data_IF_934004197961
#
_entry.id   IF_934004197961
#
_cell.length_a   1.000
_cell.length_b   1.000
_cell.length_c   1.000
_cell.angle_alpha   90.00
_cell.angle_beta   90.00
_cell.angle_gamma   90.00
#
_symmetry.space_group_name_H-M   'P 1'
#
loop_
_entity.id
_entity.type
_entity.pdbx_description
1 polymer ?
#
# COMPACT_ATOMS: atom_id res chain seq x y z
N UNK A 1 -39.07 35.17 10.32
CA UNK A 1 -38.02 34.90 8.52
C UNK A 1 -36.30 34.33 8.65
N UNK A 2 -35.75 35.86 9.16
CA UNK A 2 -34.48 35.46 9.39
C UNK A 2 -33.46 34.03 10.31
N UNK A 3 -34.81 34.07 11.60
CA UNK A 3 -34.15 32.90 12.38
C UNK A 3 -34.14 31.52 11.59
N UNK A 4 -35.37 31.26 11.08
CA UNK A 4 -35.67 29.67 10.21
C UNK A 4 -34.42 29.71 9.43
N UNK A 5 -34.61 30.56 8.77
CA UNK A 5 -33.03 30.49 7.21
C UNK A 5 -31.57 30.56 7.99
N UNK A 6 -31.38 30.57 9.19
CA UNK A 6 -30.30 30.26 9.72
C UNK A 6 -30.14 28.87 9.84
N UNK A 7 -30.91 28.55 10.44
CA UNK A 7 -31.52 27.13 11.20
C UNK A 7 -31.19 26.06 9.97
N UNK A 8 -31.89 26.43 8.97
CA UNK A 8 -32.00 25.76 7.78
C UNK A 8 -30.75 25.60 7.36
N UNK A 9 -29.95 26.69 7.33
CA UNK A 9 -28.56 26.88 6.83
C UNK A 9 -27.38 26.00 7.67
N UNK A 10 -27.92 25.91 8.78
CA UNK A 10 -26.77 24.98 10.42
C UNK A 10 -27.33 23.81 9.41
N UNK A 11 -28.58 23.30 9.15
CA UNK A 11 -28.86 21.78 9.13
C UNK A 11 -28.46 21.43 8.20
N UNK A 12 -28.91 21.89 6.92
CA UNK A 12 -27.72 21.66 5.45
C UNK A 12 -26.32 21.47 5.43
N UNK A 13 -25.76 22.53 6.39
CA UNK A 13 -23.99 22.10 6.42
C UNK A 13 -23.66 20.88 7.27
N UNK A 14 -23.85 21.08 8.29
CA UNK A 14 -23.64 19.50 9.20
C UNK A 14 -24.62 18.17 8.14
N UNK A 15 -25.26 18.25 7.63
CA UNK A 15 -25.60 17.42 6.46
C UNK A 15 -24.47 16.95 5.38
N UNK A 16 -23.81 17.97 4.82
CA UNK A 16 -22.87 17.53 3.88
C UNK A 16 -21.57 17.25 4.73
N UNK A 17 -21.68 18.29 5.82
CA UNK A 17 -20.40 17.39 6.70
C UNK A 17 -20.16 16.00 7.19
N UNK A 18 -21.26 15.48 7.63
CA UNK A 18 -21.60 14.43 8.09
C UNK A 18 -21.49 13.10 6.45
N UNK A 19 -21.67 13.84 5.55
CA UNK A 19 -21.81 13.12 4.32
C UNK A 19 -20.27 12.74 3.90
N UNK A 20 -19.96 13.92 4.38
CA UNK A 20 -18.12 14.53 3.48
C UNK A 20 -17.72 13.33 4.17
N UNK A 21 -17.47 13.07 5.71
CA UNK A 21 -17.08 12.32 6.68
C UNK A 21 -17.39 10.98 6.04
N UNK A 22 -18.76 10.81 6.11
CA UNK A 22 -18.57 9.02 5.45
C UNK A 22 -17.97 8.77 4.17
N UNK A 23 -18.27 9.84 3.42
CA UNK A 23 -17.23 9.72 2.25
C UNK A 23 -15.81 9.11 2.19
N UNK A 24 -15.50 10.12 3.16
CA UNK A 24 -13.93 9.81 3.44
C UNK A 24 -13.71 8.47 4.18
N UNK A 25 -14.25 8.11 5.13
CA UNK A 25 -14.10 6.88 6.06
C UNK A 25 -14.25 6.09 4.72
N UNK A 26 -15.66 5.76 3.98
CA UNK A 26 -15.32 4.52 3.09
C UNK A 26 -14.13 4.47 2.30
N UNK A 27 -13.72 5.51 1.78
CA UNK A 27 -12.49 5.47 0.68
C UNK A 27 -11.24 5.13 1.88
N UNK A 28 -11.40 5.26 2.92
CA UNK A 28 -10.02 4.27 3.89
C UNK A 28 -10.78 3.02 4.04
N UNK A 29 -10.28 1.74 2.74
CA UNK A 29 -10.50 0.73 2.83
C UNK A 29 -8.94 -0.22 3.72
N UNK A 30 -9.52 -0.58 5.28
CA UNK A 30 -8.55 -1.58 5.78
C UNK A 30 -7.89 -2.47 4.56
N UNK A 31 -6.54 -2.09 3.98
CA UNK A 31 -5.79 -3.19 3.41
C UNK A 31 -6.53 -4.72 3.76
N UNK A 32 -6.55 -5.52 3.40
CA UNK A 32 -7.05 -7.03 3.39
C UNK A 32 -5.63 -7.75 3.10
N UNK A 33 -5.01 -7.45 4.30
CA UNK A 33 -3.50 -7.78 4.22
C UNK A 33 -3.55 -9.60 4.71
N UNK A 34 -4.31 -9.44 5.62
CA UNK A 34 -4.34 -10.72 5.78
C UNK A 34 -4.78 -12.06 4.75
N UNK A 35 -5.40 -11.72 3.68
CA UNK A 35 -6.16 -12.35 2.74
C UNK A 35 -4.98 -12.40 1.55
N UNK A 36 -4.40 -11.41 1.59
CA UNK A 36 -3.27 -10.91 0.47
C UNK A 36 -2.11 -11.63 1.38
N UNK A 37 -1.94 -11.80 2.27
CA UNK A 37 -0.39 -12.46 2.69
C UNK A 37 -0.85 -14.17 2.22
N UNK A 38 -2.27 -14.76 2.56
CA UNK A 38 -2.91 -15.61 2.40
C UNK A 38 -2.01 -16.49 1.23
N UNK A 39 -2.78 -15.44 -0.10
CA UNK A 39 -2.33 -15.40 -1.16
C UNK A 39 -1.02 -15.58 -1.39
N UNK A 40 0.20 -14.62 -0.75
CA UNK A 40 1.40 -14.98 -1.28
C UNK A 40 2.10 -16.28 -0.44
N UNK A 41 1.94 -16.51 0.46
CA UNK A 41 1.97 -17.68 1.56
C UNK A 41 1.76 -19.17 0.28
N UNK A 42 0.75 -18.70 -0.71
CA UNK A 42 0.36 -20.24 -1.22
C UNK A 42 1.20 -20.00 -2.40
N UNK A 43 1.60 -18.97 -3.19
CA UNK A 43 2.73 -18.79 -3.80
C UNK A 43 4.16 -18.95 -3.79
N UNK A 44 4.58 -18.77 -2.21
CA UNK A 44 5.75 -19.23 -1.84
C UNK A 44 6.24 -20.48 -1.72
N UNK A 45 4.45 -21.46 -1.88
CA UNK A 45 4.61 -22.92 -1.18
C UNK A 45 5.01 -23.59 -2.94
N UNK A 46 3.93 -23.15 -3.70
CA UNK A 46 3.91 -23.58 -5.26
C UNK A 46 5.35 -23.38 -5.69
N UNK A 47 5.97 -22.39 -5.33
CA UNK A 47 7.05 -21.71 -6.26
C UNK A 47 8.30 -22.27 -5.39
N UNK A 48 8.64 -23.15 -4.25
CA UNK A 48 9.51 -23.61 -3.31
C UNK A 48 10.53 -22.28 -2.75
N UNK A 49 10.10 -21.29 -3.00
CA UNK A 49 10.15 -20.29 -1.35
C UNK A 49 10.21 -20.53 -0.42
N UNK A 50 11.21 -19.57 0.57
CA UNK A 50 10.87 -19.86 2.06
C UNK A 50 9.14 -18.77 2.39
N UNK A 51 8.38 -19.63 3.07
CA UNK A 51 7.14 -19.47 3.80
C UNK A 51 7.08 -18.55 4.98
N UNK A 52 8.27 -18.63 5.53
CA UNK A 52 7.97 -17.84 6.97
C UNK A 52 7.47 -16.16 7.34
N UNK A 53 8.04 -15.70 6.08
CA UNK A 53 7.94 -14.45 5.90
C UNK A 53 7.53 -13.74 4.50
N UNK A 54 6.88 -12.44 4.63
CA UNK A 54 6.20 -12.09 3.50
C UNK A 54 6.68 -10.63 3.36
N UNK A 55 6.74 -10.01 2.47
CA UNK A 55 6.51 -8.52 2.35
C UNK A 55 5.54 -7.99 0.97
N UNK A 56 4.29 -7.14 1.51
CA UNK A 56 3.26 -6.47 1.30
C UNK A 56 3.68 -5.37 1.50
N UNK A 57 3.12 -4.91 -0.11
CA UNK A 57 3.43 -3.34 -0.61
C UNK A 57 1.95 -3.04 -0.91
N UNK A 58 0.99 -2.12 -0.26
CA UNK A 58 0.20 -1.76 -0.54
C UNK A 58 0.24 -0.51 -1.50
N UNK A 59 0.50 -0.19 -2.51
CA UNK A 59 0.34 0.70 -3.38
C UNK A 59 -1.12 1.58 -3.61
N UNK A 60 -2.23 0.89 -3.16
CA UNK A 60 -3.72 1.66 -2.91
C UNK A 60 -3.38 2.50 -1.90
N UNK A 61 -2.59 2.93 -0.94
CA UNK A 61 -2.24 4.01 0.19
C UNK A 61 -1.52 5.01 -0.52
N UNK A 62 -1.81 6.33 -0.41
CA UNK A 62 -0.78 7.50 -0.50
C UNK A 62 1.05 7.08 0.64
N UNK A 63 1.33 7.89 -0.36
CA UNK A 63 3.14 7.79 0.55
C UNK A 63 3.19 8.53 1.87
N UNK A 64 2.31 8.88 2.31
CA UNK A 64 2.26 9.21 3.75
C UNK A 64 1.86 8.39 4.70
N UNK A 65 1.11 7.27 3.68
CA UNK A 65 0.43 6.22 5.03
C UNK A 65 1.58 5.39 5.03
N UNK A 66 1.81 4.71 6.69
CA UNK A 66 2.18 3.06 6.45
C UNK A 66 1.67 1.89 5.50
N UNK A 67 2.35 1.77 4.38
CA UNK A 67 2.21 0.53 3.16
C UNK A 67 2.83 -0.37 2.63
N UNK A 68 3.68 -0.39 3.56
CA UNK A 68 5.05 -1.60 3.51
C UNK A 68 5.01 -2.59 4.86
N UNK A 69 4.25 -3.80 5.06
CA UNK A 69 4.26 -4.86 5.62
C UNK A 69 4.76 -6.05 5.84
N UNK A 70 5.55 -6.52 6.76
CA UNK A 70 5.79 -7.35 6.98
C UNK A 70 5.27 -8.87 7.75
N UNK A 71 4.61 -9.68 7.19
CA UNK A 71 3.87 -10.42 7.46
C UNK A 71 4.51 -11.33 7.63
N UNK A 72 4.70 -12.32 9.15
CA UNK A 72 4.61 -13.70 9.81
C UNK A 72 3.74 -14.39 9.47
N UNK A 73 3.68 -15.74 8.24
CA UNK A 73 2.84 -16.67 8.18
C UNK A 73 2.66 -17.76 8.86
N UNK A 74 3.57 -17.98 9.78
CA UNK A 74 3.89 -18.57 11.27
C UNK A 74 2.77 -18.41 12.21
N UNK A 75 3.05 -17.23 12.18
CA UNK A 75 2.01 -16.98 13.51
C UNK A 75 0.75 -15.68 12.91
N UNK A 76 0.68 -15.95 11.81
CA UNK A 76 -0.36 -14.86 11.08
C UNK A 76 -1.19 -13.60 11.05
N UNK A 77 0.12 -12.99 11.10
CA UNK A 77 0.41 -11.54 11.89
C UNK A 77 1.60 -10.24 11.50
N UNK A 78 0.83 -9.54 11.23
CA UNK A 78 2.06 -8.12 10.76
C UNK A 78 3.06 -7.97 11.76
N UNK A 79 4.09 -8.13 11.81
CA UNK A 79 5.18 -7.88 12.55
C UNK A 79 5.88 -7.10 12.37
N UNK A 80 5.66 -5.75 11.02
CA UNK A 80 6.27 -4.75 10.96
C UNK A 80 5.47 -4.16 9.90
N UNK A 81 4.91 -2.00 9.86
CA UNK A 81 4.42 -1.55 9.40
C UNK A 81 5.46 -0.32 9.06
N UNK A 82 5.88 -0.13 7.67
CA UNK A 82 6.32 1.46 7.76
C UNK A 82 6.13 1.98 5.93
N UNK A 83 6.64 3.06 5.72
CA UNK A 83 6.31 4.07 4.78
C UNK A 83 7.20 3.38 3.50
N UNK A 84 6.50 3.74 2.43
CA UNK A 84 7.31 3.38 1.36
C UNK A 84 6.82 4.01 0.22
N UNK A 85 8.26 4.53 -0.36
CA UNK A 85 8.13 5.50 -1.62
C UNK A 85 8.20 4.49 -2.88
N UNK A 86 7.29 5.04 -3.40
CA UNK A 86 7.14 4.09 -5.05
C UNK A 86 7.98 5.03 -6.40
N UNK A 87 8.43 4.55 -7.24
CA UNK A 87 9.16 5.40 -8.49
C UNK A 87 8.14 6.60 -8.99
N UNK A 88 9.30 7.48 -9.42
CA UNK A 88 9.03 9.04 -9.70
C UNK A 88 8.78 9.21 -11.33
N UNK A 89 8.77 7.71 -11.85
CA UNK A 89 8.34 8.17 -13.56
C UNK A 89 7.04 8.20 -14.04
N UNK A 90 6.82 8.44 -14.86
CA UNK A 90 5.17 8.45 -15.27
C UNK A 90 4.62 9.95 -14.79
N UNK A 91 3.39 10.17 -14.51
CA UNK A 91 2.44 11.11 -13.85
C UNK A 91 2.29 10.91 -12.34
N UNK A 92 3.69 10.20 -11.69
CA UNK A 92 3.03 9.86 -10.09
C UNK A 92 3.39 11.14 -9.30
N UNK A 93 2.88 10.88 -8.37
CA UNK A 93 2.59 12.60 -7.28
C UNK A 93 2.48 11.25 -5.92
N UNK A 94 2.76 12.56 -4.57
CA UNK A 94 2.64 11.62 -3.48
C UNK A 94 1.09 11.12 -2.81
N UNK A 95 0.65 11.69 -3.89
CA UNK A 95 -1.04 10.77 -3.67
C UNK A 95 -1.36 9.30 -4.54
N UNK A 96 -0.28 9.40 -5.63
CA UNK A 96 -0.49 8.52 -6.76
C UNK A 96 0.61 8.10 -7.75
N UNK A 97 0.96 6.69 -7.41
CA UNK A 97 1.94 6.23 -7.98
C UNK A 97 1.58 5.86 -9.60
N UNK A 98 2.48 5.76 -10.59
CA UNK A 98 1.97 5.01 -11.90
C UNK A 98 3.22 4.02 -11.82
N UNK A 99 2.48 2.50 -12.34
CA UNK A 99 3.26 1.62 -12.19
C UNK A 99 3.72 1.03 -13.76
N UNK A 100 5.05 0.72 -13.99
CA UNK A 100 5.66 -0.02 -15.35
C UNK A 100 6.32 -1.04 -14.60
N UNK A 101 6.25 -2.01 -15.87
CA UNK A 101 7.06 -3.15 -15.94
C UNK A 101 8.31 -3.13 -16.93
N UNK A 102 8.17 -1.73 -17.52
CA UNK A 102 9.03 -1.34 -18.76
C UNK A 102 10.64 -0.88 -18.00
N UNK A 103 11.54 -2.05 -18.16
CA UNK A 103 12.85 -0.92 -18.05
C UNK A 103 13.42 0.01 -18.53
N UNK A 104 14.07 0.97 -17.39
CA UNK A 104 14.36 2.27 -17.35
C UNK A 104 12.89 3.75 -17.21
N UNK A 105 11.75 3.08 -17.18
CA UNK A 105 10.05 3.98 -16.95
C UNK A 105 10.42 4.64 -15.66
N UNK A 106 11.49 4.14 -14.33
CA UNK A 106 11.25 5.05 -13.72
C UNK A 106 10.49 4.63 -12.44
N UNK A 107 9.30 3.83 -12.79
CA UNK A 107 8.30 3.60 -12.14
C UNK A 107 8.76 2.78 -11.31
N UNK A 108 7.62 2.52 -9.95
CA UNK A 108 8.09 0.97 -9.44
C UNK A 108 7.15 0.28 -10.47
N UNK A 109 6.83 -0.96 -10.15
CA UNK A 109 6.58 -2.54 -10.96
C UNK A 109 5.74 -2.93 -10.07
N UNK A 110 4.84 -3.72 -10.68
CA UNK A 110 4.11 -4.52 -9.99
C UNK A 110 4.02 -5.97 -10.21
N UNK A 111 4.01 -6.96 -9.34
CA UNK A 111 4.53 -8.33 -9.12
C UNK A 111 4.52 -9.08 -7.47
N UNK A 112 4.94 -9.93 -8.50
CA UNK A 112 5.79 -10.71 -7.22
C UNK A 112 7.43 -10.50 -7.37
N UNK A 113 8.19 -10.39 -6.21
CA UNK A 113 9.31 -10.42 -6.09
C UNK A 113 9.92 -11.35 -5.06
N UNK A 114 11.36 -11.58 -5.60
CA UNK A 114 12.22 -12.51 -4.44
C UNK A 114 13.36 -11.85 -3.94
N UNK A 115 13.45 -11.39 -2.61
CA UNK A 115 14.55 -11.03 -1.86
C UNK A 115 15.81 -11.84 -2.11
N UNK A 116 16.35 -11.63 -2.70
CA UNK A 116 17.88 -12.48 -3.01
C UNK A 116 18.98 -11.99 -1.96
N UNK A 117 20.35 -12.56 -1.75
CA UNK A 117 21.31 -12.13 -1.36
C UNK A 117 22.13 -11.40 -1.78
N UNK A 118 21.79 -9.76 -1.06
CA UNK A 118 23.08 -9.24 -1.26
C UNK A 118 24.47 -9.33 -1.06
N UNK A 119 25.32 -9.60 -2.48
CA UNK A 119 26.56 -10.20 -2.23
C UNK A 119 27.20 -8.66 -2.23
N UNK A 120 27.21 -7.91 -2.18
CA UNK A 120 28.02 -6.51 -1.99
C UNK A 120 27.70 -5.94 -0.87
N UNK A 121 28.14 -5.76 0.36
CA UNK A 121 27.76 -5.35 1.89
C UNK A 121 28.28 -3.69 2.05
N UNK A 122 28.91 -3.72 0.98
CA UNK A 122 30.12 -1.88 1.06
C UNK A 122 29.19 -1.07 -0.04
N UNK A 123 28.00 -1.29 -0.69
CA UNK A 123 27.08 -0.45 -1.31
C UNK A 123 25.77 -0.64 -0.88
N UNK A 124 25.30 0.57 -0.93
CA UNK A 124 23.89 1.26 -0.32
C UNK A 124 23.07 -0.35 -1.23
N UNK A 125 22.45 -0.52 0.27
CA UNK A 125 21.95 -2.40 -0.76
C UNK A 125 20.76 -1.59 -1.38
N UNK A 126 20.86 -1.29 -2.56
CA UNK A 126 19.73 -2.24 -3.52
C UNK A 126 19.41 -3.46 -3.41
N UNK A 127 17.64 -3.80 -2.65
CA UNK A 127 17.51 -4.84 -2.27
C UNK A 127 17.29 -5.47 -3.57
N UNK A 128 18.69 -6.88 -4.10
CA UNK A 128 18.24 -7.09 -5.40
C UNK A 128 16.50 -8.09 -5.30
N UNK A 129 15.75 -7.46 -6.56
CA UNK A 129 14.77 -7.62 -6.35
C UNK A 129 14.43 -8.50 -7.82
N UNK A 130 14.57 -9.67 -7.67
CA UNK A 130 14.39 -10.33 -8.82
C UNK A 130 12.88 -10.72 -9.38
N UNK A 131 12.42 -9.54 -10.89
CA UNK A 131 11.29 -10.02 -11.46
C UNK A 131 11.16 -11.53 -12.02
N UNK A 132 10.08 -11.91 -11.53
CA UNK A 132 9.81 -13.28 -12.46
C UNK A 132 8.37 -13.42 -12.77
#
# INVERSE_FOLDING_TARGET
MKKAIKFLGISVFSMICLFVSVLILSNIRPADISSRAQELKAYCIDNGYNADYGILVDYGRHSFQKRLFVYDFNNEKVILKSLCAHGSGGESTVFRGDFSNNPGSHCSSLGHYRVGRNRNMYRIPVPAFEVH
#
